data_IF_943733607867
#
_entry.id   IF_943733607867
#
_cell.length_a   1.000
_cell.length_b   1.000
_cell.length_c   1.000
_cell.angle_alpha   90.00
_cell.angle_beta   90.00
_cell.angle_gamma   90.00
#
_symmetry.space_group_name_H-M   'P 1'
#
loop_
_entity.id
_entity.type
_entity.pdbx_description
1 polymer ?
#
# COMPACT_ATOMS: atom_id res chain seq x y z
N UNK A 1 25.01 -11.99 -59.28
CA UNK A 1 24.07 -11.09 -59.13
C UNK A 1 23.14 -11.38 -57.78
N UNK A 2 23.44 -10.09 -57.08
CA UNK A 2 23.13 -10.15 -55.47
C UNK A 2 21.95 -9.32 -55.78
N UNK A 3 20.74 -9.16 -54.93
CA UNK A 3 19.32 -8.81 -54.90
C UNK A 3 19.04 -9.27 -52.99
N UNK A 4 18.77 -7.92 -52.65
CA UNK A 4 18.73 -7.83 -51.58
C UNK A 4 17.16 -7.80 -50.52
N UNK A 5 17.67 -8.34 -49.26
CA UNK A 5 16.50 -8.72 -48.31
C UNK A 5 15.20 -7.52 -48.22
N UNK A 6 14.15 -7.94 -48.27
CA UNK A 6 13.30 -7.47 -47.77
C UNK A 6 13.32 -7.04 -46.01
N UNK A 7 13.37 -5.63 -46.11
CA UNK A 7 13.33 -4.89 -44.97
C UNK A 7 11.51 -4.86 -44.42
N UNK A 8 11.39 -5.53 -43.74
CA UNK A 8 9.69 -4.86 -43.02
C UNK A 8 9.50 -3.85 -42.49
N UNK A 9 9.19 -3.05 -42.37
CA UNK A 9 8.57 -1.27 -42.20
C UNK A 9 8.51 -1.48 -40.84
N UNK A 10 8.98 -1.12 -39.32
CA UNK A 10 8.93 -1.01 -38.30
C UNK A 10 8.07 0.14 -37.63
N UNK A 11 6.81 -0.24 -37.25
CA UNK A 11 5.95 0.89 -37.05
C UNK A 11 6.63 1.80 -35.53
N UNK A 12 6.43 3.23 -36.33
CA UNK A 12 7.22 3.94 -35.00
C UNK A 12 6.30 4.17 -33.90
N UNK A 13 6.38 3.69 -32.93
CA UNK A 13 5.87 4.04 -31.60
C UNK A 13 6.36 5.75 -31.20
N UNK A 14 5.42 6.64 -31.68
CA UNK A 14 5.63 7.99 -31.06
C UNK A 14 5.90 7.91 -29.41
N UNK A 15 7.23 8.63 -28.91
CA UNK A 15 7.18 9.18 -27.72
C UNK A 15 6.57 10.32 -27.51
N UNK A 16 6.07 9.78 -26.02
CA UNK A 16 5.45 10.68 -25.66
C UNK A 16 6.45 11.82 -24.14
N UNK A 17 6.77 12.72 -24.09
CA UNK A 17 6.73 13.80 -23.39
C UNK A 17 7.57 13.46 -22.19
N UNK A 18 8.82 13.64 -22.02
CA UNK A 18 9.53 14.08 -20.79
C UNK A 18 9.13 14.94 -19.90
N UNK A 19 8.64 14.15 -18.27
CA UNK A 19 8.56 15.22 -17.34
C UNK A 19 9.84 14.99 -16.43
N UNK A 20 10.02 16.73 -15.65
CA UNK A 20 10.93 16.87 -15.29
C UNK A 20 11.98 16.29 -13.92
N UNK A 21 12.85 16.17 -14.43
CA UNK A 21 14.23 16.23 -13.52
C UNK A 21 13.68 15.82 -11.91
N UNK A 22 14.30 14.10 -11.78
CA UNK A 22 13.89 14.07 -10.78
C UNK A 22 15.67 14.23 -9.71
N UNK A 23 16.07 14.62 -8.93
CA UNK A 23 17.72 14.26 -8.26
C UNK A 23 18.25 13.31 -8.07
N UNK A 24 19.44 13.42 -8.83
CA UNK A 24 20.51 11.84 -8.68
C UNK A 24 21.26 12.42 -7.71
N UNK A 25 20.65 11.64 -6.71
CA UNK A 25 20.97 11.34 -5.27
C UNK A 25 22.93 10.53 -5.62
N UNK A 26 23.46 10.83 -5.69
CA UNK A 26 24.86 9.88 -5.88
C UNK A 26 25.17 8.71 -5.11
N UNK A 27 25.32 7.33 -5.71
CA UNK A 27 26.14 6.98 -4.78
C UNK A 27 27.59 6.68 -5.46
N UNK A 28 28.50 6.85 -4.94
CA UNK A 28 29.70 7.02 -4.76
C UNK A 28 30.44 5.84 -4.64
N UNK A 29 31.15 5.13 -5.13
CA UNK A 29 31.13 3.61 -4.75
C UNK A 29 32.54 3.15 -4.04
N UNK A 30 32.66 1.96 -3.23
CA UNK A 30 33.20 1.27 -2.60
C UNK A 30 33.37 -0.41 -2.87
N UNK A 31 34.08 -0.71 -3.48
CA UNK A 31 34.74 -2.02 -3.29
C UNK A 31 34.15 -3.07 -3.40
N UNK A 32 34.45 -4.13 -4.60
CA UNK A 32 34.38 -5.38 -5.40
C UNK A 32 34.30 -6.42 -4.02
N UNK A 33 33.14 -7.51 -4.28
CA UNK A 33 33.07 -8.57 -4.26
C UNK A 33 32.06 -9.17 -4.66
N UNK A 34 32.81 -10.01 -5.59
CA UNK A 34 31.11 -10.69 -6.38
C UNK A 34 30.43 -11.23 -6.00
N UNK A 35 29.04 -11.22 -5.82
CA UNK A 35 28.11 -12.07 -5.49
C UNK A 35 27.30 -12.26 -6.94
N UNK A 36 27.06 -13.36 -7.52
CA UNK A 36 25.99 -13.93 -8.09
C UNK A 36 24.90 -13.05 -8.52
N UNK A 37 24.58 -12.27 -9.89
CA UNK A 37 23.69 -11.50 -10.09
C UNK A 37 22.45 -12.21 -9.71
N UNK A 38 21.76 -11.27 -8.56
CA UNK A 38 20.14 -12.26 -7.83
C UNK A 38 19.31 -12.03 -9.75
N UNK A 39 18.74 -12.86 -10.15
CA UNK A 39 17.81 -13.12 -10.80
C UNK A 39 16.64 -11.78 -10.87
N UNK A 40 16.82 -11.21 -12.29
CA UNK A 40 16.20 -10.10 -12.70
C UNK A 40 14.88 -10.21 -12.25
N UNK A 41 13.51 -10.34 -10.91
CA UNK A 41 12.83 -10.99 -10.82
C UNK A 41 12.52 -9.73 -10.39
N UNK A 42 11.00 -9.34 -10.96
CA UNK A 42 10.11 -8.00 -10.46
C UNK A 42 11.15 -6.60 -10.24
N UNK A 43 10.50 -5.93 -11.77
CA UNK A 43 10.92 -4.04 -11.85
C UNK A 43 10.36 -3.35 -9.79
N UNK A 44 10.51 -3.44 -9.33
CA UNK A 44 9.49 -2.27 -8.55
C UNK A 44 8.56 -2.15 -8.68
N UNK A 45 7.36 -2.30 -8.31
CA UNK A 45 6.01 -2.19 -8.47
C UNK A 45 5.89 -0.87 -8.66
N UNK A 46 5.06 -0.02 -9.36
CA UNK A 46 5.07 1.18 -10.03
C UNK A 46 4.33 1.89 -8.52
N UNK A 47 5.38 3.08 -8.06
CA UNK A 47 4.89 3.28 -6.74
C UNK A 47 3.86 4.56 -7.08
N UNK A 48 2.76 4.24 -6.70
CA UNK A 48 1.53 5.68 -6.90
C UNK A 48 1.58 6.42 -5.36
N UNK A 49 0.66 7.58 -5.82
CA UNK A 49 0.86 8.48 -4.52
C UNK A 49 1.16 7.71 -3.16
N UNK A 50 1.75 8.42 -2.26
CA UNK A 50 1.92 8.05 -0.98
C UNK A 50 0.82 8.57 -0.65
N UNK A 51 0.01 7.67 0.81
CA UNK A 51 -0.86 7.76 1.67
C UNK A 51 -0.48 8.61 2.84
N UNK A 52 -1.43 9.22 3.44
CA UNK A 52 -1.07 9.98 4.56
C UNK A 52 -1.49 8.87 6.06
N UNK A 53 -0.31 9.56 6.61
CA UNK A 53 0.00 9.12 8.10
C UNK A 53 -0.61 9.95 9.13
N UNK A 54 -1.96 8.56 9.53
CA UNK A 54 -3.10 9.05 10.64
C UNK A 54 -3.04 9.00 11.73
N UNK A 55 -2.77 9.73 12.96
CA UNK A 55 -2.47 9.66 14.23
C UNK A 55 -3.65 9.14 14.45
N UNK A 56 -3.19 7.82 15.32
CA UNK A 56 -3.98 6.68 15.85
C UNK A 56 -4.75 7.41 17.00
N UNK A 57 -4.80 8.41 17.73
CA UNK A 57 -5.56 8.89 18.62
C UNK A 57 -6.72 10.04 18.22
N UNK A 58 -6.04 10.49 17.03
CA UNK A 58 -7.39 11.73 16.70
C UNK A 58 -8.00 10.22 16.22
N UNK A 59 -7.27 9.28 15.40
CA UNK A 59 -8.21 8.62 14.62
C UNK A 59 -9.67 7.79 15.98
N UNK A 60 -8.87 7.28 17.09
CA UNK A 60 -10.20 6.80 18.02
C UNK A 60 -10.69 8.12 18.44
N UNK A 61 -10.34 9.37 18.71
CA UNK A 61 -11.04 10.48 19.08
C UNK A 61 -12.45 10.38 18.15
N UNK A 62 -11.97 10.94 16.99
CA UNK A 62 -12.93 10.45 15.65
C UNK A 62 -14.12 9.69 15.37
N UNK A 63 -13.62 8.38 16.03
CA UNK A 63 -14.68 7.30 15.77
C UNK A 63 -15.47 7.48 17.22
N UNK A 64 -15.04 8.39 18.20
CA UNK A 64 -15.93 8.02 19.49
C UNK A 64 -17.14 9.60 18.96
N UNK A 65 -16.33 10.69 18.81
CA UNK A 65 -17.25 11.79 18.51
C UNK A 65 -18.40 11.87 17.38
N UNK A 66 -17.86 10.95 16.05
CA UNK A 66 -18.63 10.51 15.13
C UNK A 66 -19.51 9.39 15.41
N UNK A 67 -19.64 8.90 16.43
CA UNK A 67 -20.79 7.33 16.96
C UNK A 67 -20.07 6.38 15.98
N UNK A 68 -19.27 6.21 15.58
CA UNK A 68 -18.54 4.96 14.53
C UNK A 68 -18.92 5.40 13.25
N UNK A 69 -19.36 6.75 12.64
CA UNK A 69 -19.40 6.63 11.55
C UNK A 69 -18.04 7.23 10.71
N UNK A 70 -16.72 7.70 11.73
CA UNK A 70 -15.27 7.88 11.16
C UNK A 70 -14.77 6.30 10.25
N UNK A 71 -15.09 5.68 10.57
CA UNK A 71 -14.66 3.82 10.69
C UNK A 71 -15.05 3.93 9.22
N UNK A 72 -15.96 4.38 8.51
CA UNK A 72 -16.47 3.94 6.91
C UNK A 72 -15.79 4.92 6.65
N UNK A 73 -15.13 6.29 6.68
CA UNK A 73 -14.31 7.41 6.43
C UNK A 73 -12.94 6.59 5.79
N UNK A 74 -12.71 6.23 6.95
CA UNK A 74 -11.19 5.62 7.37
C UNK A 74 -10.85 4.70 6.62
N UNK A 75 -12.15 3.46 6.26
CA UNK A 75 -11.85 1.91 5.46
C UNK A 75 -11.60 2.75 4.10
N UNK A 76 -12.64 3.93 3.65
CA UNK A 76 -12.68 4.17 2.05
C UNK A 76 -11.12 4.83 1.94
N UNK A 77 -11.17 5.28 2.77
CA UNK A 77 -9.90 6.50 2.10
C UNK A 77 -8.29 5.20 2.58
N UNK A 78 -8.47 4.79 3.47
CA UNK A 78 -7.53 3.60 3.59
C UNK A 78 -6.65 2.80 2.52
N UNK A 79 -8.26 2.09 2.08
CA UNK A 79 -8.22 1.27 0.95
C UNK A 79 -8.50 1.80 -0.62
N UNK A 80 -8.64 2.78 -1.02
CA UNK A 80 -8.32 3.81 -1.59
C UNK A 80 -6.72 4.27 -1.91
N UNK A 81 -5.82 4.60 -0.90
CA UNK A 81 -4.48 4.75 -1.06
C UNK A 81 -3.81 3.53 -0.99
N UNK A 82 -3.95 2.68 -0.49
CA UNK A 82 -3.15 1.31 -0.60
C UNK A 82 -3.48 1.09 -2.26
N UNK A 83 -4.65 0.92 -2.69
CA UNK A 83 -4.88 0.73 -4.43
C UNK A 83 -4.01 1.96 -4.91
N UNK A 84 -4.52 2.76 -4.81
CA UNK A 84 -3.54 3.58 -5.89
C UNK A 84 -1.94 3.80 -5.76
N UNK A 85 -1.52 3.44 -4.37
CA UNK A 85 0.15 3.55 -4.45
C UNK A 85 0.51 2.01 -4.87
N UNK A 86 -0.73 1.08 -4.31
CA UNK A 86 0.20 -0.43 -5.19
C UNK A 86 -0.34 -0.79 -6.48
N UNK A 87 -0.94 -0.02 -6.80
CA UNK A 87 -2.36 -0.70 -8.24
C UNK A 87 -2.93 -1.71 -8.12
N UNK A 88 -3.08 -2.54 -6.33
CA UNK A 88 -3.60 -3.59 -6.31
C UNK A 88 -4.41 -3.38 -4.87
N UNK A 89 -5.77 -4.41 -4.72
CA UNK A 89 -6.36 -4.10 -3.78
C UNK A 89 -7.90 -3.66 -3.92
N UNK A 90 -8.81 -3.92 -3.00
CA UNK A 90 -10.24 -3.45 -3.20
C UNK A 90 -10.59 -2.26 -3.17
N UNK A 91 -9.81 -0.78 -2.89
CA UNK A 91 -10.02 0.47 -3.22
C UNK A 91 -11.13 0.93 -2.26
N UNK A 92 -11.29 2.05 -2.36
CA UNK A 92 -12.39 3.21 -1.30
C UNK A 92 -13.56 2.64 -1.62
N UNK A 93 -14.33 2.83 -2.89
CA UNK A 93 -15.39 2.67 -3.49
C UNK A 93 -15.97 1.38 -3.32
N UNK A 94 -15.16 -0.08 -2.83
CA UNK A 94 -15.73 -1.06 -2.81
C UNK A 94 -15.73 -1.56 -1.19
N UNK A 95 -14.59 -1.23 -0.79
CA UNK A 95 -14.33 -1.11 0.73
C UNK A 95 -15.45 -0.50 1.57
N UNK A 96 -15.66 0.25 1.17
CA UNK A 96 -17.09 1.36 1.36
C UNK A 96 -18.13 0.89 1.79
N UNK A 97 -18.71 -0.08 0.41
CA UNK A 97 -19.65 -0.68 0.46
C UNK A 97 -19.83 -2.12 1.55
N UNK A 98 -18.36 -2.57 1.13
CA UNK A 98 -18.17 -3.99 2.20
C UNK A 98 -18.24 -3.32 3.87
N UNK A 99 -17.68 -2.19 4.13
CA UNK A 99 -18.26 -1.71 5.56
C UNK A 99 -19.43 -1.41 5.30
N UNK A 100 -20.37 -0.67 5.18
CA UNK A 100 -21.81 -0.67 5.09
C UNK A 100 -22.37 -2.21 5.06
N UNK A 101 -22.57 -3.00 4.57
CA UNK A 101 -23.20 -4.28 4.74
C UNK A 101 -22.86 -5.22 5.06
N UNK A 102 -21.14 -5.50 5.27
CA UNK A 102 -20.25 -6.33 6.30
C UNK A 102 -19.20 -5.99 6.88
N UNK A 103 -19.52 -5.15 7.42
CA UNK A 103 -18.19 -4.13 8.01
C UNK A 103 -17.55 -4.83 9.46
N UNK A 104 -18.27 -6.52 9.80
CA UNK A 104 -17.41 -7.27 10.34
C UNK A 104 -16.46 -8.05 9.95
N UNK A 105 -16.37 -8.31 8.75
CA UNK A 105 -15.39 -8.53 7.48
C UNK A 105 -13.92 -7.26 7.31
N UNK A 106 -13.93 -6.21 7.71
CA UNK A 106 -13.46 -5.04 6.81
C UNK A 106 -12.07 -4.90 7.96
N UNK A 107 -12.11 -5.39 9.08
CA UNK A 107 -10.92 -5.27 9.97
C UNK A 107 -9.69 -6.70 9.70
N UNK A 108 -10.12 -7.41 9.06
CA UNK A 108 -9.63 -8.84 8.14
C UNK A 108 -9.00 -8.49 7.17
N UNK A 109 -10.07 -7.65 6.36
CA UNK A 109 -9.34 -7.61 4.91
C UNK A 109 -8.36 -6.14 5.04
N UNK A 110 -8.80 -5.10 5.74
CA UNK A 110 -7.67 -4.06 5.86
C UNK A 110 -6.19 -4.28 6.65
N UNK A 111 -6.31 -5.53 7.66
CA UNK A 111 -4.60 -5.45 7.96
C UNK A 111 -4.26 -6.40 7.20
N UNK A 112 -5.15 -7.23 6.01
CA UNK A 112 -4.26 -8.41 5.20
C UNK A 112 -3.91 -7.67 4.00
N UNK A 113 -4.03 -6.35 3.57
CA UNK A 113 -4.37 -5.19 2.52
C UNK A 113 -2.78 -4.59 2.69
N UNK A 114 -3.02 -4.06 4.47
CA UNK A 114 -1.98 -3.74 4.63
C UNK A 114 -0.34 -4.20 4.78
N UNK A 115 -0.78 -5.67 5.04
CA UNK A 115 0.29 -6.54 5.44
C UNK A 115 1.37 -6.87 3.73
N UNK A 116 -0.09 -7.09 2.51
CA UNK A 116 0.58 -7.05 1.54
C UNK A 116 1.56 -5.90 0.78
N UNK A 117 1.02 -4.51 1.55
CA UNK A 117 1.89 -3.68 1.18
C UNK A 117 3.59 -4.09 1.29
N UNK A 118 3.73 -4.39 2.59
CA UNK A 118 5.26 -4.85 3.02
C UNK A 118 5.72 -6.01 2.39
N UNK A 119 4.73 -6.88 1.97
CA UNK A 119 4.84 -8.40 1.23
C UNK A 119 5.61 -7.88 -0.15
N UNK A 120 4.91 -7.11 -0.98
CA UNK A 120 5.69 -6.26 -2.17
C UNK A 120 6.95 -5.80 -1.76
N UNK A 121 7.40 -5.10 -0.97
CA UNK A 121 8.48 -4.82 -0.82
C UNK A 121 9.45 -5.81 -0.21
N UNK A 122 8.78 -7.17 -0.62
CA UNK A 122 9.90 -8.30 0.63
C UNK A 122 10.28 -7.74 1.60
N UNK A 123 9.62 -7.17 2.66
CA UNK A 123 9.32 -7.14 4.08
C UNK A 123 8.24 -7.70 4.78
N UNK A 124 8.89 -8.33 6.35
CA UNK A 124 7.95 -8.92 7.02
C UNK A 124 6.76 -8.32 7.41
N UNK A 125 5.34 -8.65 7.08
CA UNK A 125 4.13 -8.07 7.31
C UNK A 125 4.27 -8.12 8.58
N UNK A 126 3.58 -6.91 9.76
CA UNK A 126 3.91 -6.55 10.89
C UNK A 126 2.05 -6.92 10.99
N UNK A 127 1.52 -6.80 10.35
CA UNK A 127 0.15 -7.41 10.10
C UNK A 127 -0.26 -8.31 9.16
N UNK A 128 -1.63 -9.00 9.25
CA UNK A 128 -2.45 -9.96 8.61
C UNK A 128 -3.72 -10.00 9.09
N UNK A 129 -4.60 -10.42 7.85
CA UNK A 129 -5.80 -11.18 8.30
C UNK A 129 -6.02 -11.40 9.41
N UNK A 130 -5.40 -12.51 10.58
CA UNK A 130 -5.36 -12.40 11.28
C UNK A 130 -5.63 -11.46 12.62
N UNK A 131 -4.83 -10.67 12.34
CA UNK A 131 -4.80 -9.14 13.38
C UNK A 131 -6.25 -8.63 13.43
N UNK A 132 -7.31 -9.02 12.06
CA UNK A 132 -8.52 -8.41 12.90
C UNK A 132 -9.53 -9.36 13.73
N UNK A 133 -8.35 -10.95 13.66
CA UNK A 133 -9.36 -11.05 15.34
C UNK A 133 -9.46 -10.41 16.95
N UNK A 134 -8.59 -9.54 16.75
CA UNK A 134 -8.80 -8.49 17.76
C UNK A 134 -10.18 -7.95 17.61
N UNK A 135 -10.98 -7.42 16.17
CA UNK A 135 -11.62 -6.92 16.25
C UNK A 135 -12.85 -7.95 16.86
N UNK A 136 -13.09 -8.59 16.12
CA UNK A 136 -14.04 -9.94 16.35
C UNK A 136 -13.51 -11.18 16.80
N UNK A 137 -13.42 -11.81 17.85
CA UNK A 137 -14.42 -11.52 18.98
C UNK A 137 -14.52 -10.28 19.52
N UNK A 138 -13.21 -9.34 19.65
CA UNK A 138 -13.00 -8.68 20.78
C UNK A 138 -13.81 -7.21 21.14
N UNK A 139 -15.09 -7.02 20.01
CA UNK A 139 -15.86 -5.97 20.48
C UNK A 139 -16.42 -6.30 21.03
N UNK A 140 -16.99 -7.61 22.30
CA UNK A 140 -17.93 -7.42 23.30
C UNK A 140 -16.85 -7.23 24.40
N UNK A 141 -15.48 -6.83 24.44
CA UNK A 141 -14.89 -6.50 25.65
C UNK A 141 -14.54 -4.91 25.48
N UNK A 142 -14.75 -4.66 24.07
CA UNK A 142 -14.18 -3.15 24.01
C UNK A 142 -12.76 -2.97 23.30
N UNK A 143 -12.03 -3.24 24.28
CA UNK A 143 -10.86 -2.99 24.31
C UNK A 143 -9.87 -3.91 22.68
N UNK A 144 -10.70 -5.05 22.58
CA UNK A 144 -10.20 -5.58 21.36
C UNK A 144 -9.74 -4.80 19.84
N UNK A 145 -11.61 -4.13 19.69
CA UNK A 145 -11.29 -3.23 18.60
C UNK A 145 -9.82 -1.64 18.28
N UNK A 146 -9.60 -1.70 19.52
CA UNK A 146 -8.83 -0.53 19.86
C UNK A 146 -7.44 -1.86 19.51
N UNK A 147 -7.11 -2.63 20.18
CA UNK A 147 -5.87 -3.29 19.73
C UNK A 147 -5.63 -3.37 18.37
N UNK A 148 -6.92 -4.15 17.88
CA UNK A 148 -7.07 -3.92 16.45
C UNK A 148 -6.22 -3.16 15.42
N UNK A 149 -7.18 -1.75 15.61
CA UNK A 149 -7.02 -0.33 15.02
C UNK A 149 -5.58 -0.27 15.33
N UNK A 150 -5.23 0.11 16.41
CA UNK A 150 -3.59 0.60 17.00
C UNK A 150 -2.37 -0.18 16.07
N UNK A 151 -2.65 -1.70 15.61
CA UNK A 151 -1.81 -2.50 14.77
C UNK A 151 -1.98 -2.12 13.78
N UNK A 152 -2.88 -1.97 12.99
CA UNK A 152 -3.28 -1.87 11.69
C UNK A 152 -2.74 -0.52 11.18
N UNK A 153 -3.56 0.31 12.29
CA UNK A 153 -3.21 1.54 11.73
C UNK A 153 -1.65 1.94 12.10
N UNK A 154 -0.93 1.94 13.16
CA UNK A 154 0.10 1.63 13.20
C UNK A 154 0.90 1.03 11.84
N UNK A 155 0.85 0.04 11.73
CA UNK A 155 1.51 -0.75 10.27
C UNK A 155 1.18 0.29 9.09
N UNK A 156 0.13 0.63 9.05
CA UNK A 156 0.10 1.48 7.97
C UNK A 156 0.78 3.18 8.09
N UNK A 157 0.83 3.56 9.61
CA UNK A 157 1.52 4.83 9.53
C UNK A 157 2.44 4.83 9.44
N UNK A 158 3.58 3.73 9.61
CA UNK A 158 5.04 3.31 9.70
C UNK A 158 5.15 2.84 8.25
N UNK A 159 4.53 2.15 7.60
CA UNK A 159 4.31 1.95 5.74
C UNK A 159 4.56 3.18 5.43
N UNK A 160 3.78 4.15 5.32
CA UNK A 160 3.57 5.63 4.67
C UNK A 160 5.04 6.32 5.02
N UNK A 161 5.24 6.52 6.08
CA UNK A 161 6.52 7.14 6.89
C UNK A 161 8.03 6.34 6.12
N UNK A 162 8.06 5.09 6.11
CA UNK A 162 8.99 4.68 5.18
C UNK A 162 9.39 5.06 3.95
N UNK A 163 7.91 5.34 3.10
CA UNK A 163 8.06 5.81 1.88
C UNK A 163 7.90 7.19 1.58
N UNK A 164 8.27 7.93 3.02
CA UNK A 164 8.81 9.27 3.01
C UNK A 164 7.11 10.28 3.00
N UNK A 165 5.85 9.78 3.88
CA UNK A 165 5.28 10.41 4.11
C UNK A 165 5.37 11.24 5.49
N UNK A 166 4.95 12.88 5.66
CA UNK A 166 5.27 14.15 6.27
C UNK A 166 4.61 12.91 7.89
N UNK A 167 4.79 13.15 8.92
CA UNK A 167 4.52 12.60 9.97
C UNK A 167 3.82 13.97 10.55
#
# INVERSE_FOLDING_TARGET
>A
MSDPGQQQPAYGSQGYGSGPGQPNYGQQGYGAQGYPPAPAGYGAPPVGPIGEVRSTGTCILLFIVTLGFYSWYWFFKTHEEMKRHSNDGLGGAIALILAIFVGVVMPYLTSYEAGKLYERRGQQAPVGGLTGLWYFPGVFILVGPIIWFVKTNGALNDYWRSVGAPG
#
